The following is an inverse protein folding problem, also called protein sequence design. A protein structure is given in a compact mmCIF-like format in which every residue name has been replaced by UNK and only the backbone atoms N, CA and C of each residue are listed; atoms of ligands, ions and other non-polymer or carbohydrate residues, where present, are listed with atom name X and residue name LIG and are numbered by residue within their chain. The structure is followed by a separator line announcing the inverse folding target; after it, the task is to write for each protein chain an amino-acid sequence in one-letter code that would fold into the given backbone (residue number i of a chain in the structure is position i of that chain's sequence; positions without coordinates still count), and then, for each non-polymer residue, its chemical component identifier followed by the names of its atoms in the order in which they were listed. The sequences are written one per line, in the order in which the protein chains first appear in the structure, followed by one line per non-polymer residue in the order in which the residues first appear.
data_IF_186097501653
#
_entry.id   IF_186097501653
#
_cell.length_a   1.000
_cell.length_b   1.000
_cell.length_c   1.000
_cell.angle_alpha   90.00
_cell.angle_beta   90.00
_cell.angle_gamma   90.00
#
_symmetry.space_group_name_H-M   'P 1'
#
loop_
_entity.id
_entity.type
_entity.pdbx_description
1 polymer ?
#
# COMPACT_ATOMS: atom_id res chain seq x y z
N UNK A 1 19.05 8.48 33.22
CA UNK A 1 18.70 8.45 32.28
C UNK A 1 18.44 6.53 32.19
N UNK A 2 19.18 6.02 32.32
CA UNK A 2 19.25 4.91 32.22
C UNK A 2 18.31 3.80 32.99
N UNK A 3 18.14 4.37 34.14
CA UNK A 3 17.20 3.46 35.06
C UNK A 3 15.48 3.64 34.54
N UNK A 4 15.23 4.98 34.10
CA UNK A 4 14.07 5.20 33.48
C UNK A 4 13.43 4.23 32.49
N UNK A 5 13.86 3.94 31.65
CA UNK A 5 13.76 3.03 30.33
C UNK A 5 13.46 1.56 31.25
N UNK A 6 13.91 1.15 32.17
CA UNK A 6 13.95 -0.15 32.97
C UNK A 6 12.32 0.21 33.78
N UNK A 7 12.21 1.17 34.41
CA UNK A 7 10.93 1.15 34.36
C UNK A 7 9.63 0.76 33.20
N UNK A 8 9.51 1.91 32.39
CA UNK A 8 8.77 1.07 31.30
C UNK A 8 8.88 0.20 30.82
N UNK A 9 10.18 -0.92 30.91
CA UNK A 9 9.99 -1.96 30.35
C UNK A 9 9.61 -2.75 31.49
N UNK A 10 9.47 -2.60 32.55
CA UNK A 10 8.89 -3.30 33.34
C UNK A 10 7.95 -3.33 33.47
N UNK A 11 6.84 -2.51 33.23
CA UNK A 11 5.90 -2.66 33.29
C UNK A 11 4.85 -3.00 31.79
N UNK A 12 5.58 -2.49 30.81
CA UNK A 12 5.33 -3.73 29.22
C UNK A 12 5.59 -5.15 29.79
N UNK A 13 6.77 -5.83 30.42
CA UNK A 13 7.12 -7.23 30.98
C UNK A 13 5.37 -7.62 31.66
N UNK A 14 4.64 -6.93 32.16
CA UNK A 14 3.81 -7.40 32.49
C UNK A 14 2.17 -7.63 32.35
N UNK A 15 1.69 -8.01 31.79
CA UNK A 15 0.09 -7.51 30.81
C UNK A 15 -0.89 -7.59 31.72
N UNK A 16 -1.10 -7.96 32.74
CA UNK A 16 -2.25 -6.78 34.11
C UNK A 16 -1.69 -5.51 34.32
N UNK A 17 -0.42 -4.78 34.14
CA UNK A 17 0.02 -4.08 34.26
C UNK A 17 0.74 -3.77 35.94
N UNK A 18 1.34 -2.81 36.62
CA UNK A 18 2.04 -2.93 37.72
C UNK A 18 1.60 -1.46 38.43
N UNK A 19 1.22 -2.22 39.76
CA UNK A 19 1.10 -0.70 40.59
C UNK A 19 2.53 0.00 41.07
N UNK A 20 2.62 1.23 41.58
CA UNK A 20 3.77 1.91 41.82
C UNK A 20 4.54 1.17 42.91
N UNK A 21 3.41 0.52 44.39
CA UNK A 21 4.48 0.19 45.00
C UNK A 21 5.59 -1.12 44.46
N UNK A 22 5.00 -2.11 43.46
CA UNK A 22 5.73 -3.19 43.12
C UNK A 22 6.16 -2.76 42.04
N UNK A 23 6.73 -1.59 41.06
CA UNK A 23 7.45 -1.00 40.64
C UNK A 23 8.88 -0.38 41.20
N UNK A 24 8.42 0.46 42.60
CA UNK A 24 9.51 0.50 43.65
C UNK A 24 9.94 -0.72 43.80
N UNK A 25 9.55 -1.37 44.12
CA UNK A 25 10.54 -2.80 44.94
C UNK A 25 11.48 -3.45 43.53
N UNK A 26 11.11 -3.24 42.20
CA UNK A 26 11.62 -3.57 41.42
C UNK A 26 12.81 -2.85 41.05
N UNK A 27 12.69 -1.70 41.11
CA UNK A 27 13.50 -0.74 41.02
C UNK A 27 14.20 0.53 42.26
N UNK A 28 14.51 -0.31 43.03
CA UNK A 28 14.81 0.69 44.23
C UNK A 28 15.46 2.17 44.35
N UNK A 29 16.55 1.82 43.15
CA UNK A 29 17.31 3.20 42.82
C UNK A 29 16.62 4.31 41.60
N UNK A 30 15.09 4.46 42.00
CA UNK A 30 14.42 5.27 41.65
C UNK A 30 13.46 5.75 42.67
N UNK A 31 13.61 7.08 42.85
CA UNK A 31 13.01 7.09 43.76
C UNK A 31 11.15 7.43 43.59
N UNK A 32 10.39 7.75 44.53
CA UNK A 32 9.06 7.52 44.41
C UNK A 32 8.54 8.75 43.88
N UNK A 33 9.16 9.69 43.44
CA UNK A 33 8.77 11.36 42.69
C UNK A 33 8.78 10.78 41.29
N UNK A 34 10.48 10.48 41.14
CA UNK A 34 10.68 10.28 39.76
C UNK A 34 9.93 9.32 39.01
N UNK A 35 9.46 8.19 39.74
CA UNK A 35 8.54 7.04 39.01
C UNK A 35 6.86 7.56 38.88
N UNK A 36 6.44 8.70 40.02
CA UNK A 36 5.27 9.43 39.44
C UNK A 36 4.78 10.01 38.33
N UNK A 37 6.35 10.89 38.41
CA UNK A 37 6.13 12.11 37.38
C UNK A 37 6.26 11.23 35.91
N UNK A 38 7.00 10.71 35.58
CA UNK A 38 7.47 9.46 34.34
C UNK A 38 5.95 8.76 34.43
N UNK A 39 5.35 7.94 34.97
CA UNK A 39 4.15 7.30 35.09
C UNK A 39 2.66 8.22 34.62
N UNK A 40 3.05 9.52 35.23
CA UNK A 40 2.09 10.75 34.68
C UNK A 40 2.49 11.17 33.36
N UNK A 41 3.86 11.27 32.96
CA UNK A 41 4.07 11.44 31.59
C UNK A 41 3.82 10.39 30.25
N UNK A 42 4.14 9.54 30.68
CA UNK A 42 3.74 8.17 29.56
C UNK A 42 2.25 8.17 29.67
N UNK A 43 1.49 8.58 30.44
CA UNK A 43 0.22 8.11 30.68
C UNK A 43 -0.35 9.71 29.77
N UNK A 44 -0.20 10.78 29.79
CA UNK A 44 -0.74 11.78 28.91
C UNK A 44 0.23 11.26 27.09
N UNK A 45 0.96 10.92 27.67
CA UNK A 45 1.53 10.15 26.09
C UNK A 45 1.14 9.08 25.41
N UNK A 46 -0.06 8.61 26.11
CA UNK A 46 -0.84 7.33 25.77
C UNK A 46 0.12 6.17 25.50
N UNK A 47 0.95 6.12 26.12
CA UNK A 47 1.94 4.74 26.31
C UNK A 47 1.33 3.99 27.44
N UNK A 48 1.38 4.47 28.07
CA UNK A 48 0.22 3.80 29.34
C UNK A 48 -0.90 3.73 30.04
N UNK A 49 -2.17 2.74 30.14
CA UNK A 49 -3.22 3.29 30.74
C UNK A 49 -3.52 3.27 32.04
N UNK A 50 -3.55 3.99 32.72
CA UNK A 50 -4.09 3.94 34.35
C UNK A 50 -5.37 3.54 34.98
N UNK A 51 -5.40 2.61 35.17
CA UNK A 51 -6.16 1.64 35.78
C UNK A 51 -6.65 1.71 37.34
N UNK A 52 -7.66 2.22 37.82
CA UNK A 52 -7.79 2.19 39.13
C UNK A 52 -7.61 3.53 39.97
N UNK A 53 -7.87 3.41 41.12
CA UNK A 53 -7.67 4.53 42.18
C UNK A 53 -6.48 4.55 43.46
N UNK A 54 -5.93 5.51 43.53
CA UNK A 54 -5.25 5.64 45.09
C UNK A 54 -4.52 4.48 44.87
N UNK A 55 -3.85 3.64 46.53
CA UNK A 55 -3.25 2.89 46.51
C UNK A 55 -3.07 1.39 45.21
N UNK A 56 -4.42 1.05 44.76
CA UNK A 56 -4.39 0.01 44.27
C UNK A 56 -4.00 0.04 42.41
N UNK A 57 -3.97 1.73 42.16
CA UNK A 57 -3.44 2.20 40.63
C UNK A 57 -2.48 1.11 39.88
N UNK A 58 -3.21 0.66 39.13
CA UNK A 58 -2.07 -0.10 37.98
C UNK A 58 -2.19 0.81 37.04
N UNK A 59 -0.47 0.24 36.56
CA UNK A 59 -0.33 1.14 35.07
C UNK A 59 -0.03 0.01 34.06
N UNK A 60 -0.79 0.25 32.93
CA UNK A 60 -0.83 -1.05 32.01
C UNK A 60 0.06 -0.49 30.80
N UNK A 61 0.57 -1.47 29.79
CA UNK A 61 1.46 -1.09 28.70
C UNK A 61 -0.43 -0.70 27.57
N UNK A 62 -0.51 0.83 26.89
CA UNK A 62 -1.12 0.60 26.01
C UNK A 62 -0.77 -0.07 24.34
N UNK A 63 -0.97 -1.65 24.69
CA UNK A 63 -0.78 -2.36 23.23
C UNK A 63 -1.65 -1.59 22.44
N UNK A 64 -2.12 -1.52 21.40
CA UNK A 64 -3.22 -0.76 20.95
C UNK A 64 -4.55 -1.98 20.41
N UNK A 65 -4.89 -1.75 21.24
CA UNK A 65 -5.74 -2.78 21.55
C UNK A 65 -7.57 -1.42 21.15
N UNK A 66 -7.75 -1.27 19.91
CA UNK A 66 -8.83 0.10 19.93
C UNK A 66 -10.11 -0.63 20.07
N UNK A 67 -10.74 0.12 21.29
CA UNK A 67 -12.42 0.10 21.15
C UNK A 67 -12.98 -0.63 20.04
N UNK A 68 -13.96 -1.64 20.39
CA UNK A 68 -14.24 -2.06 19.03
C UNK A 68 -15.43 -0.72 18.65
N UNK A 69 -15.22 -0.32 17.87
CA UNK A 69 -16.18 0.04 16.86
C UNK A 69 -17.21 -0.58 16.64
N UNK A 70 -18.68 -0.40 16.49
CA UNK A 70 -20.01 -1.31 16.76
C UNK A 70 -19.98 -2.04 15.47
N UNK A 71 -18.88 -2.09 14.66
CA UNK A 71 -19.37 -3.00 13.33
C UNK A 71 -19.20 -4.39 13.97
N UNK A 72 -20.29 -5.12 14.03
CA UNK A 72 -20.16 -6.28 14.27
C UNK A 72 -18.89 -7.32 14.13
N UNK A 73 -18.10 -7.88 14.73
CA UNK A 73 -16.55 -8.48 14.47
C UNK A 73 -17.07 -10.13 13.84
N UNK A 74 -17.42 -9.80 12.87
CA UNK A 74 -17.89 -10.87 12.01
C UNK A 74 -17.86 -10.76 10.39
N UNK A 75 -17.59 -12.27 10.13
CA UNK A 75 -16.86 -12.60 8.78
C UNK A 75 -17.91 -11.49 7.94
N UNK A 76 -17.90 -10.51 6.83
CA UNK A 76 -18.53 -10.10 5.79
C UNK A 76 -19.51 -11.10 4.94
N UNK A 77 -20.42 -10.85 5.07
CA UNK A 77 -21.66 -12.06 4.55
C UNK A 77 -21.74 -11.26 2.37
N UNK A 78 -20.95 -10.38 2.16
CA UNK A 78 -21.12 -10.53 0.84
C UNK A 78 -19.79 -10.83 0.32
N UNK A 79 -18.04 -11.25 1.11
CA UNK A 79 -17.18 -11.89 0.70
C UNK A 79 -17.17 -13.64 0.38
N UNK A 80 -17.74 -14.29 -0.73
CA UNK A 80 -18.01 -15.35 -0.85
C UNK A 80 -16.95 -16.19 -0.33
N UNK A 81 -17.44 -17.38 0.14
CA UNK A 81 -16.47 -18.44 1.15
C UNK A 81 -16.92 -19.59 0.22
N UNK A 82 -14.88 -19.83 0.01
CA UNK A 82 -15.58 -21.70 -0.81
C UNK A 82 -15.46 -22.43 0.35
N UNK A 83 -16.38 -23.80 -0.17
CA UNK A 83 -16.80 -24.47 1.03
C UNK A 83 -15.43 -25.37 2.15
N UNK A 84 -14.08 -24.92 1.81
CA UNK A 84 -13.10 -25.08 2.29
C UNK A 84 -12.74 -24.41 3.49
N UNK A 85 -13.58 -22.97 2.97
CA UNK A 85 -13.01 -21.56 4.04
C UNK A 85 -13.88 -21.96 5.09
N UNK A 86 -15.02 -22.14 5.07
CA UNK A 86 -15.95 -22.32 6.34
C UNK A 86 -15.52 -22.99 7.01
N UNK A 87 -15.07 -24.28 7.37
CA UNK A 87 -14.72 -24.89 8.45
C UNK A 87 -13.32 -24.09 9.12
N UNK A 88 -12.17 -23.59 8.17
CA UNK A 88 -11.61 -22.47 9.11
C UNK A 88 -12.17 -21.12 9.26
N UNK A 89 -12.80 -20.74 9.09
CA UNK A 89 -13.84 -19.35 9.60
C UNK A 89 -13.99 -19.83 10.76
N UNK A 90 -14.94 -21.10 11.31
CA UNK A 90 -15.33 -21.89 12.38
C UNK A 90 -14.29 -22.11 13.29
N UNK A 91 -13.26 -22.67 13.17
CA UNK A 91 -11.70 -22.57 13.79
C UNK A 91 -11.91 -21.10 14.41
N UNK A 92 -11.41 -20.33 13.79
CA UNK A 92 -11.01 -19.26 14.13
C UNK A 92 -12.04 -18.21 14.87
N UNK A 93 -13.44 -18.16 14.41
CA UNK A 93 -13.92 -17.82 15.14
C UNK A 93 -14.34 -17.97 16.49
N UNK A 94 -13.50 -19.23 17.14
CA UNK A 94 -13.82 -19.56 18.70
C UNK A 94 -12.78 -18.44 19.33
N UNK A 95 -13.44 -18.28 20.23
CA UNK A 95 -12.45 -17.89 21.70
C UNK A 95 -10.60 -18.26 21.74
N UNK A 96 -10.09 -17.44 21.61
CA UNK A 96 -8.62 -17.48 22.18
C UNK A 96 -8.58 -19.16 22.67
N UNK A 97 -9.14 -19.14 23.70
CA UNK A 97 -8.64 -20.23 25.11
C UNK A 97 -9.38 -21.55 24.35
N UNK A 98 -10.38 -21.78 23.47
CA UNK A 98 -10.71 -22.97 23.19
C UNK A 98 -10.00 -23.61 22.11
N UNK A 99 -8.90 -22.61 21.14
CA UNK A 99 -8.08 -22.78 19.91
C UNK A 99 -6.53 -23.70 20.17
N UNK A 100 -5.76 -24.17 19.77
CA UNK A 100 -4.97 -24.75 20.47
C UNK A 100 -3.47 -24.20 19.69
N UNK A 101 -2.74 -23.97 20.84
CA UNK A 101 -1.43 -23.57 20.37
C UNK A 101 -0.88 -23.96 19.90
N UNK A 102 -0.12 -23.37 18.76
CA UNK A 102 0.66 -24.15 17.39
C UNK A 102 2.19 -23.15 17.09
N UNK A 103 2.98 -24.28 17.06
CA UNK A 103 4.30 -23.40 16.72
C UNK A 103 4.63 -23.63 15.07
N UNK A 104 5.61 -22.44 14.46
CA UNK A 104 6.19 -22.44 13.26
C UNK A 104 5.93 -23.74 12.55
N UNK A 105 5.39 -24.35 11.51
CA UNK A 105 5.41 -25.22 11.04
C UNK A 105 6.55 -25.61 9.40
N UNK A 106 7.20 -26.15 9.61
CA UNK A 106 8.62 -25.89 8.20
C UNK A 106 8.15 -26.72 7.27
N UNK A 107 7.14 -27.95 7.47
CA UNK A 107 6.71 -28.61 6.84
C UNK A 107 5.87 -28.05 5.25
N UNK A 108 5.14 -27.09 6.16
CA UNK A 108 4.43 -26.33 5.37
C UNK A 108 4.97 -25.16 3.95
N UNK A 109 6.25 -24.89 4.80
CA UNK A 109 7.23 -24.19 3.35
C UNK A 109 7.74 -25.61 2.53
N UNK A 110 8.02 -26.27 3.41
CA UNK A 110 8.93 -28.13 1.91
C UNK A 110 7.98 -28.46 1.13
N UNK A 111 6.54 -27.90 1.82
CA UNK A 111 5.39 -29.34 0.75
C UNK A 111 5.34 -28.31 -0.38
N UNK A 112 5.59 -27.16 -0.52
CA UNK A 112 5.48 -26.32 -1.58
C UNK A 112 6.87 -26.52 -2.14
N UNK A 113 6.19 -27.04 -3.63
CA UNK A 113 7.62 -26.94 -4.75
C UNK A 113 7.00 -26.09 -5.90
N UNK A 114 7.71 -24.90 -6.14
CA UNK A 114 7.57 -24.41 -6.83
C UNK A 114 7.39 -24.22 -8.09
N UNK A 115 6.26 -24.10 -8.92
CA UNK A 115 5.96 -24.20 -10.71
C UNK A 115 5.62 -25.89 -10.42
N UNK A 116 5.33 -26.79 -9.73
CA UNK A 116 5.21 -27.75 -9.02
C UNK A 116 3.35 -28.48 -8.55
N UNK A 117 3.96 -27.43 -7.29
CA UNK A 117 2.41 -27.67 -6.10
C UNK A 117 2.27 -26.06 -6.52
N UNK A 118 0.35 -25.83 -6.10
CA UNK A 118 -0.09 -24.35 -6.69
C UNK A 118 -0.99 -23.89 -5.33
N UNK A 119 -1.08 -22.92 -4.65
CA UNK A 119 -2.12 -22.29 -3.67
C UNK A 119 -3.06 -22.09 -4.42
N UNK A 120 -2.73 -21.19 -5.96
CA UNK A 120 -4.03 -20.86 -6.83
C UNK A 120 -4.14 -22.20 -7.68
N UNK A 121 -5.53 -22.34 -7.91
CA UNK A 121 -5.73 -23.32 -9.54
C UNK A 121 -5.35 -22.24 -10.44
N UNK A 122 -5.38 -23.15 -11.67
CA UNK A 122 -4.61 -22.94 -12.89
C UNK A 122 -6.00 -21.92 -13.40
N UNK A 123 -7.50 -22.46 -13.02
CA UNK A 123 -8.85 -21.65 -13.81
C UNK A 123 -9.06 -20.12 -12.98
N UNK A 124 -8.21 -20.39 -11.40
CA UNK A 124 -8.08 -18.87 -10.63
C UNK A 124 -7.24 -18.19 -11.49
N UNK A 125 -6.11 -18.91 -11.83
CA UNK A 125 -4.91 -17.87 -12.06
C UNK A 125 -5.28 -17.16 -13.32
N UNK A 126 -5.72 -18.03 -14.36
CA UNK A 126 -6.40 -17.29 -15.53
C UNK A 126 -6.95 -16.53 -15.61
N UNK A 127 -8.38 -16.81 -14.57
CA UNK A 127 -9.16 -15.84 -14.35
C UNK A 127 -8.58 -14.16 -13.68
N UNK A 128 -7.83 -14.23 -13.15
CA UNK A 128 -7.48 -13.17 -11.86
C UNK A 128 -6.36 -12.37 -13.62
N UNK A 129 -5.55 -13.05 -14.00
CA UNK A 129 -4.58 -12.63 -15.65
C UNK A 129 -6.15 -11.51 -16.02
N UNK A 130 -6.95 -12.56 -16.84
CA UNK A 130 -7.94 -11.59 -17.27
C UNK A 130 -8.49 -10.75 -16.72
N UNK A 131 -9.00 -10.70 -15.57
CA UNK A 131 -9.11 -9.70 -15.11
C UNK A 131 -8.30 -8.45 -14.60
N UNK A 132 -6.90 -9.03 -14.72
CA UNK A 132 -5.90 -7.57 -14.17
C UNK A 132 -5.09 -7.08 -15.79
N UNK A 133 -5.35 -7.65 -16.88
CA UNK A 133 -4.87 -7.61 -17.95
C UNK A 133 -5.38 -5.69 -18.53
N UNK A 134 -3.88 -5.33 -18.44
CA UNK A 134 -3.81 -3.63 -18.45
C UNK A 134 -3.81 -3.57 -20.68
N UNK A 135 -3.57 -4.52 -21.00
CA UNK A 135 -2.84 -4.09 -22.50
C UNK A 135 -1.71 -3.20 -22.52
N UNK A 136 -0.55 -3.36 -21.50
CA UNK A 136 0.68 -2.71 -21.30
C UNK A 136 1.58 -4.49 -21.72
N UNK A 137 1.20 -5.37 -21.88
CA UNK A 137 1.73 -6.77 -22.09
C UNK A 137 3.22 -6.60 -22.90
N UNK A 138 4.28 -6.45 -22.79
CA UNK A 138 5.50 -5.99 -23.30
C UNK A 138 6.38 -5.05 -23.30
N UNK A 139 5.64 -3.75 -22.26
CA UNK A 139 5.79 -2.41 -21.91
C UNK A 139 7.41 -3.33 -20.96
N UNK A 140 8.36 -2.42 -20.77
CA UNK A 140 9.27 -2.00 -19.81
C UNK A 140 8.32 -2.89 -18.26
N UNK A 141 9.34 -2.87 -17.13
CA UNK A 141 8.58 -3.82 -16.35
C UNK A 141 8.37 -2.39 -15.41
N UNK A 142 7.06 -2.78 -14.81
CA UNK A 142 6.53 -1.30 -13.62
C UNK A 142 5.60 -0.07 -14.76
N UNK A 143 6.27 0.07 -15.87
CA UNK A 143 5.23 1.14 -16.37
C UNK A 143 3.74 1.59 -16.39
N UNK A 144 2.90 0.61 -16.24
CA UNK A 144 1.72 0.74 -15.49
C UNK A 144 1.59 0.75 -14.23
N UNK A 145 2.36 0.22 -13.48
CA UNK A 145 2.59 0.47 -12.09
C UNK A 145 2.99 2.75 -12.06
N UNK A 146 4.25 3.04 -12.92
CA UNK A 146 4.30 4.53 -12.75
C UNK A 146 3.27 5.27 -13.36
N UNK A 147 2.21 4.48 -14.15
CA UNK A 147 1.24 5.31 -15.04
C UNK A 147 0.34 5.82 -13.65
N UNK A 148 -0.04 4.91 -12.87
CA UNK A 148 -1.31 5.07 -11.49
C UNK A 148 -0.33 5.66 -10.56
N UNK A 149 0.93 6.01 -10.72
CA UNK A 149 2.24 5.78 -9.49
C UNK A 149 0.95 6.44 -7.99
N UNK A 150 0.62 8.00 -8.40
CA UNK A 150 0.07 8.62 -7.69
C UNK A 150 -1.25 8.16 -7.02
N UNK A 151 -2.06 7.59 -7.64
CA UNK A 151 -3.33 6.88 -7.57
C UNK A 151 -3.09 5.77 -6.27
N UNK A 152 -2.03 4.81 -6.85
CA UNK A 152 -1.57 3.77 -6.09
C UNK A 152 -1.01 4.27 -4.59
N UNK A 153 -0.36 4.63 -4.38
CA UNK A 153 -0.02 5.70 -3.61
C UNK A 153 -1.09 6.02 -2.47
N UNK A 154 -2.21 6.76 -2.98
CA UNK A 154 -2.95 6.91 -2.06
C UNK A 154 -3.63 5.77 -1.57
N UNK A 155 -4.21 5.46 -2.66
CA UNK A 155 -5.34 4.11 -2.27
C UNK A 155 -4.68 2.77 -1.40
N UNK A 156 -3.61 2.43 -1.81
CA UNK A 156 -2.24 1.46 -0.90
C UNK A 156 -2.09 1.92 0.34
N UNK A 157 -1.49 3.05 0.40
CA UNK A 157 -1.13 3.51 1.61
C UNK A 157 -2.25 3.90 2.56
N UNK A 158 -3.25 3.90 2.41
CA UNK A 158 -4.72 4.39 2.97
C UNK A 158 -4.94 2.53 3.28
N UNK A 159 -5.38 1.54 2.65
CA UNK A 159 -5.79 0.32 2.45
C UNK A 159 -5.16 -0.39 3.29
N UNK A 160 -3.91 -0.45 3.29
CA UNK A 160 -3.04 -1.47 3.98
C UNK A 160 -2.67 -1.02 5.65
N UNK A 161 -2.70 0.73 5.60
CA UNK A 161 -3.05 0.79 7.08
C UNK A 161 -4.02 0.74 7.92
N UNK A 162 -5.40 0.91 7.06
CA UNK A 162 -6.36 1.00 7.43
C UNK A 162 -6.48 -1.12 8.17
N UNK A 163 -6.14 -1.86 7.33
CA UNK A 163 -5.67 -3.33 7.66
C UNK A 163 -4.94 -3.23 8.79
N UNK A 164 -4.41 -2.43 9.62
CA UNK A 164 -3.16 -2.37 10.83
C UNK A 164 -4.67 -1.43 11.86
N UNK A 165 -5.45 -0.92 11.63
CA UNK A 165 -6.09 -0.15 12.17
C UNK A 165 -6.14 1.36 12.55
N UNK A 166 -5.34 2.06 11.34
CA UNK A 166 -5.17 3.47 10.96
C UNK A 166 -6.69 3.85 10.97
N UNK A 167 -7.16 4.82 11.44
CA UNK A 167 -8.41 5.90 11.44
C UNK A 167 -7.91 6.78 10.45
N UNK A 168 -7.14 7.34 9.47
CA UNK A 168 -7.35 8.39 8.29
C UNK A 168 -7.96 7.34 7.15
N UNK A 169 -9.12 8.65 6.72
CA UNK A 169 -10.09 8.40 5.73
C UNK A 169 -8.80 8.26 4.53
N UNK A 170 -9.86 8.21 3.28
CA UNK A 170 -9.12 8.03 2.23
C UNK A 170 -8.91 9.42 1.69
N UNK A 171 -9.53 10.85 1.98
CA UNK A 171 -9.93 11.50 1.44
C UNK A 171 -8.47 12.05 2.56
N UNK A 172 -8.04 12.33 3.94
CA UNK A 172 -7.35 12.64 4.30
C UNK A 172 -5.99 12.27 4.20
N UNK A 173 -5.82 11.19 3.79
CA UNK A 173 -4.29 10.16 2.98
C UNK A 173 -4.28 11.08 1.84
N UNK A 174 -5.37 11.34 1.03
CA UNK A 174 -4.92 12.37 -0.08
C UNK A 174 -4.64 13.80 -0.01
N UNK A 175 -5.19 14.38 0.81
CA UNK A 175 -4.46 15.57 1.63
C UNK A 175 -3.38 15.56 1.66
N UNK A 176 -2.99 14.69 2.84
CA UNK A 176 -1.54 14.47 3.54
C UNK A 176 -0.68 14.13 2.24
N UNK A 177 -0.89 13.00 1.14
CA UNK A 177 0.36 12.97 0.36
C UNK A 177 0.41 14.10 -0.52
N UNK A 178 -0.99 14.40 -1.22
CA UNK A 178 -0.32 15.62 -2.44
C UNK A 178 -0.18 17.06 -1.85
N UNK A 179 -0.45 17.76 -0.71
CA UNK A 179 -0.77 18.85 -0.16
C UNK A 179 0.17 18.89 1.15
N UNK A 180 0.62 17.68 1.58
CA UNK A 180 1.56 17.62 2.91
C UNK A 180 0.45 18.25 4.24
N UNK A 181 -0.57 18.22 4.54
CA UNK A 181 -1.73 18.49 5.32
C UNK A 181 -2.11 17.58 6.24
N UNK A 182 -1.41 16.65 7.25
CA UNK A 182 -1.67 16.54 8.00
C UNK A 182 -3.42 16.16 8.68
N UNK A 183 -3.94 15.28 8.73
CA UNK A 183 -5.27 15.61 9.35
C UNK A 183 -5.61 15.83 10.77
N UNK A 184 -6.51 16.74 11.36
CA UNK A 184 -6.33 17.23 12.84
C UNK A 184 -7.19 16.10 13.41
N UNK A 185 -6.42 15.50 14.93
CA UNK A 185 -6.95 15.23 15.48
C UNK A 185 -6.22 13.47 15.52
N UNK A 186 -5.80 13.26 14.65
CA UNK A 186 -4.75 11.98 14.21
C UNK A 186 -3.61 12.01 14.68
N UNK A 187 -3.41 11.03 15.69
CA UNK A 187 -2.35 10.53 15.99
C UNK A 187 -1.22 10.82 15.05
N UNK A 188 0.14 11.15 15.46
CA UNK A 188 1.40 11.07 14.67
C UNK A 188 1.73 9.64 14.36
N UNK A 189 1.67 8.90 14.42
CA UNK A 189 1.95 7.85 14.64
C UNK A 189 0.80 7.05 13.14
N UNK A 190 -0.31 7.37 13.07
CA UNK A 190 -0.94 7.17 12.23
C UNK A 190 -0.76 7.90 10.45
N UNK A 191 -0.03 9.01 11.26
CA UNK A 191 0.55 9.87 10.11
C UNK A 191 1.66 9.43 9.47
N UNK A 192 2.70 8.53 10.39
CA UNK A 192 3.85 8.09 9.80
C UNK A 192 3.64 7.36 8.69
N UNK A 193 2.62 6.00 9.47
CA UNK A 193 2.66 5.11 9.08
C UNK A 193 2.09 5.25 7.19
N UNK A 194 1.13 6.14 6.95
CA UNK A 194 0.75 6.75 5.90
C UNK A 194 1.56 7.08 4.87
N UNK A 195 2.74 8.05 5.47
CA UNK A 195 4.02 8.44 4.63
C UNK A 195 5.01 7.21 4.73
N UNK A 196 5.31 6.68 5.16
CA UNK A 196 6.11 5.66 5.25
C UNK A 196 5.86 4.25 4.23
N UNK A 197 4.49 3.74 3.94
CA UNK A 197 3.73 3.27 3.19
C UNK A 197 3.62 4.19 1.61
N UNK A 198 3.85 5.49 1.37
CA UNK A 198 4.12 6.14 0.54
C UNK A 198 5.76 5.80 -0.21
N UNK A 199 6.56 5.91 1.02
CA UNK A 199 8.17 6.05 0.39
C UNK A 199 8.07 4.73 -0.36
N UNK A 200 7.72 3.70 0.47
CA UNK A 200 8.43 2.26 0.15
C UNK A 200 7.02 1.74 -1.07
N UNK A 201 6.12 2.68 -1.38
CA UNK A 201 5.34 2.46 -2.59
C UNK A 201 6.28 2.80 -4.20
N UNK A 202 6.69 4.06 -3.23
CA UNK A 202 8.02 4.30 -4.38
C UNK A 202 8.95 4.04 -4.69
N UNK A 203 9.79 3.43 -3.50
CA UNK A 203 10.74 2.21 -3.53
C UNK A 203 10.72 1.12 -4.59
N UNK A 204 9.64 0.93 -4.15
CA UNK A 204 9.00 -0.56 -5.15
C UNK A 204 8.67 -0.34 -6.67
N UNK A 205 8.21 1.14 -6.92
CA UNK A 205 7.85 0.95 -8.13
C UNK A 205 9.17 1.41 -9.40
N UNK A 206 9.47 2.21 -8.53
CA UNK A 206 11.35 2.99 -9.42
C UNK A 206 12.42 1.79 -9.89
N UNK A 207 11.90 0.67 -8.71
CA UNK A 207 13.65 -0.37 -8.84
C UNK A 207 12.69 -1.75 -9.14
N UNK A 208 10.81 -1.48 -9.86
CA UNK A 208 10.62 -3.10 -10.14
C UNK A 208 11.26 -3.53 -11.20
N UNK A 209 11.81 -3.47 -12.27
CA UNK A 209 13.11 -4.13 -12.79
C UNK A 209 13.95 -4.66 -12.39
N UNK A 210 14.59 -4.34 -11.23
CA UNK A 210 15.80 -4.56 -10.36
C UNK A 210 15.43 -5.25 -9.45
N UNK A 211 14.50 -5.39 -8.82
CA UNK A 211 14.20 -5.58 -7.19
C UNK A 211 14.51 -7.37 -7.48
N UNK A 212 14.24 -8.03 -6.50
CA UNK A 212 13.93 -9.23 -6.24
C UNK A 212 13.41 -9.64 -5.04
N UNK A 213 13.23 -11.21 -5.28
CA UNK A 213 12.44 -11.90 -3.66
C UNK A 213 14.00 -12.10 -2.53
N UNK A 214 14.83 -11.08 -2.54
CA UNK A 214 16.52 -11.53 -2.08
C UNK A 214 16.36 -10.15 -0.73
N UNK A 215 16.82 -10.16 0.18
CA UNK A 215 17.05 -9.93 1.44
C UNK A 215 16.76 -8.09 1.38
N UNK A 216 17.97 -8.28 0.44
CA UNK A 216 18.32 -6.29 0.39
C UNK A 216 17.04 -5.39 0.05
N UNK A 217 15.68 -6.20 -0.86
CA UNK A 217 14.44 -5.93 -1.20
C UNK A 217 13.39 -5.83 -0.07
N UNK A 218 13.79 -7.05 0.80
CA UNK A 218 12.57 -7.29 1.72
C UNK A 218 12.92 -6.64 2.82
N UNK A 219 14.38 -6.57 3.50
CA UNK A 219 14.67 -5.61 4.05
C UNK A 219 14.69 -4.23 3.94
N UNK A 220 15.05 -3.08 2.92
CA UNK A 220 14.48 -1.57 2.87
C UNK A 220 13.28 -1.59 2.48
N UNK A 221 12.50 -2.23 2.03
CA UNK A 221 10.67 -2.51 1.98
C UNK A 221 10.22 -2.25 3.46
N UNK A 222 11.17 -3.17 4.22
CA UNK A 222 10.88 -3.48 5.81
C UNK A 222 11.08 -2.06 6.46
N UNK A 223 12.04 -1.52 6.35
CA UNK A 223 12.59 -0.27 6.66
C UNK A 223 11.43 0.84 6.29
N UNK A 224 11.31 1.02 4.98
CA UNK A 224 11.04 1.96 4.65
C UNK A 224 9.39 1.99 5.33
N UNK A 225 8.72 0.95 5.53
CA UNK A 225 7.33 0.58 6.43
C UNK A 225 7.69 1.03 7.54
N UNK A 226 8.53 0.83 8.56
CA UNK A 226 8.63 0.39 9.78
C UNK A 226 9.44 2.13 10.77
N UNK A 227 10.15 2.93 9.84
CA UNK A 227 10.87 3.85 10.10
C UNK A 227 9.93 4.45 11.09
N UNK A 228 10.27 5.06 12.65
CA UNK A 228 9.76 5.79 13.33
C UNK A 228 8.24 4.96 14.24
N UNK A 229 8.46 3.53 13.69
CA UNK A 229 7.02 3.25 14.46
C UNK A 229 7.98 1.87 15.35
N UNK A 230 9.14 1.45 15.30
CA UNK A 230 9.20 0.66 16.39
C UNK A 230 9.95 1.24 17.84
N UNK A 231 9.20 0.39 18.77
CA UNK A 231 10.57 0.79 19.83
C UNK A 231 11.56 0.72 20.25
N UNK A 232 12.49 -0.25 19.15
CA UNK A 232 13.78 -0.20 18.79
C UNK A 232 13.88 0.04 17.04
N UNK A 233 14.77 1.42 17.11
CA UNK A 233 15.32 1.60 16.18
C UNK A 233 15.89 0.52 15.26
N UNK A 234 16.75 -0.13 15.98
CA UNK A 234 17.84 -1.16 15.34
C UNK A 234 17.11 -2.39 14.60
N UNK A 235 15.68 -2.63 14.80
CA UNK A 235 14.83 -4.16 14.60
C UNK A 235 14.31 -3.48 13.32
N UNK A 236 14.67 -2.21 12.92
CA UNK A 236 13.53 -1.23 11.46
C UNK A 236 14.96 -1.88 10.25
N UNK A 237 14.41 -2.41 8.89
CA UNK A 237 15.14 -3.25 8.35
C UNK A 237 15.58 -4.61 8.53
N UNK A 238 15.33 -4.88 10.37
CA UNK A 238 16.82 -5.80 10.05
C UNK A 238 16.04 -7.22 10.92
N UNK A 239 16.53 -8.32 10.68
CA UNK A 239 15.88 -9.79 10.71
C UNK A 239 16.00 -9.77 12.54
N UNK A 240 14.79 -9.79 13.31
CA UNK A 240 14.68 -9.99 14.61
C UNK A 240 15.42 -10.76 15.29
N UNK A 241 15.94 -10.50 16.54
CA UNK A 241 16.98 -11.49 17.07
C UNK A 241 16.26 -11.96 18.50
N UNK A 242 14.67 -11.31 18.56
CA UNK A 242 14.54 -12.03 19.75
C UNK A 242 12.76 -12.67 19.62
N UNK A 243 12.04 -13.29 20.49
CA UNK A 243 10.98 -13.95 20.41
C UNK A 243 9.38 -12.77 20.05
N UNK A 244 8.49 -12.62 19.18
CA UNK A 244 7.36 -12.51 19.12
C UNK A 244 6.25 -13.10 19.10
N UNK A 245 5.38 -12.22 19.51
CA UNK A 245 3.73 -13.10 19.83
C UNK A 245 2.95 -12.06 19.01
N UNK A 246 1.48 -12.78 18.64
CA UNK A 246 0.85 -12.67 17.66
C UNK A 246 -0.17 -11.95 18.52
N UNK A 247 -1.42 -10.78 18.65
CA UNK A 247 -2.35 -10.60 19.45
C UNK A 247 -3.31 -11.60 18.93
N UNK A 248 -4.37 -11.99 19.66
CA UNK A 248 -5.35 -12.39 19.75
C UNK A 248 -5.31 -13.95 18.94
N UNK A 249 -3.95 -14.60 18.73
CA UNK A 249 -3.28 -15.63 18.01
C UNK A 249 -2.97 -16.89 19.07
N UNK A 250 -3.14 -17.95 18.59
CA UNK A 250 -2.47 -19.07 19.69
C UNK A 250 -1.24 -19.77 18.86
N UNK A 251 -0.74 -19.24 17.92
CA UNK A 251 0.15 -19.12 17.05
C UNK A 251 1.71 -18.60 17.44
N UNK A 252 2.39 -19.20 17.68
CA UNK A 252 4.24 -18.91 18.28
C UNK A 252 4.89 -19.28 16.60
N UNK A 253 5.38 -17.82 16.56
CA UNK A 253 6.50 -17.69 15.86
C UNK A 253 7.38 -18.30 15.92
N UNK A 254 8.29 -18.69 15.32
CA UNK A 254 9.93 -19.08 15.15
C UNK A 254 10.90 -18.33 16.36
N UNK A 255 11.24 -18.98 17.39
CA UNK A 255 11.97 -18.35 18.16
C UNK A 255 13.46 -18.11 17.44
N UNK A 256 13.98 -18.94 16.96
CA UNK A 256 15.41 -18.70 16.73
C UNK A 256 15.77 -18.48 15.12
N UNK A 257 16.94 -17.15 15.98
CA UNK A 257 17.28 -16.47 14.74
C UNK A 257 17.78 -16.50 14.31
N UNK A 258 19.08 -17.53 14.10
CA UNK A 258 19.41 -18.47 12.52
C UNK A 258 18.64 -19.04 11.70
N UNK A 259 17.53 -20.14 12.25
CA UNK A 259 16.90 -20.84 11.72
C UNK A 259 15.81 -19.66 10.91
N UNK A 260 15.37 -18.59 11.48
CA UNK A 260 14.51 -17.56 10.92
C UNK A 260 15.22 -17.13 9.83
N UNK A 261 16.59 -16.59 9.91
CA UNK A 261 17.60 -16.10 8.43
C UNK A 261 17.66 -17.56 7.16
N UNK A 262 17.81 -18.49 7.97
CA UNK A 262 17.80 -19.58 6.85
C UNK A 262 16.16 -20.09 6.16
N UNK A 263 15.23 -19.70 6.95
CA UNK A 263 14.11 -20.62 6.63
C UNK A 263 14.04 -19.08 5.38
N UNK A 264 14.09 -17.54 5.50
CA UNK A 264 14.16 -16.57 4.80
C UNK A 264 14.18 -16.78 3.65
N UNK A 265 15.91 -17.67 3.48
CA UNK A 265 16.95 -17.30 2.46
C UNK A 265 15.71 -18.86 1.50
N UNK A 266 15.39 -19.62 2.50
CA UNK A 266 14.40 -20.78 1.42
C UNK A 266 13.12 -20.16 1.11
N UNK A 267 12.21 -19.51 1.27
CA UNK A 267 11.42 -18.79 0.77
C UNK A 267 11.30 -18.15 -0.14
N UNK A 268 12.66 -16.97 0.11
CA UNK A 268 12.61 -16.07 -1.01
C UNK A 268 13.26 -16.79 -2.20
N UNK A 269 14.26 -18.02 -1.81
CA UNK A 269 14.45 -18.42 -3.41
C UNK A 269 13.28 -19.56 -3.89
N UNK A 270 12.59 -19.35 -2.72
CA UNK A 270 11.48 -20.64 -3.56
C UNK A 270 10.06 -19.13 -4.40
N UNK A 271 10.40 -18.45 -3.94
CA UNK A 271 9.62 -17.08 -4.75
C UNK A 271 10.50 -16.84 -5.53
N UNK A 272 11.41 -16.53 -6.12
CA UNK A 272 12.04 -16.12 -7.71
C UNK A 272 11.94 -17.00 -8.55
N UNK A 273 11.38 -18.26 -8.06
CA UNK A 273 11.70 -19.53 -8.97
C UNK A 273 9.47 -19.58 -9.32
N UNK A 274 9.35 -18.70 -8.20
CA UNK A 274 7.23 -19.31 -9.26
C UNK A 274 7.39 -17.98 -10.42
N UNK A 275 6.90 -18.89 -11.53
CA UNK A 275 6.37 -18.39 -12.92
C UNK A 275 5.34 -17.20 -12.66
N UNK A 276 4.43 -18.09 -12.52
CA UNK A 276 3.24 -17.57 -12.48
C UNK A 276 3.21 -16.02 -11.49
N UNK A 277 3.24 -14.83 -11.91
CA UNK A 277 2.82 -13.60 -11.19
C UNK A 277 1.36 -13.70 -9.87
N UNK A 278 0.75 -14.47 -10.11
CA UNK A 278 -0.26 -13.90 -9.02
C UNK A 278 -0.28 -15.62 -8.13
N UNK A 279 0.55 -16.87 -8.27
CA UNK A 279 1.11 -17.67 -7.18
C UNK A 279 1.88 -17.05 -7.06
N UNK A 280 3.00 -16.29 -7.12
CA UNK A 280 4.46 -15.74 -6.89
C UNK A 280 3.93 -14.40 -5.81
N UNK A 281 2.58 -13.59 -6.12
CA UNK A 281 1.81 -12.79 -5.38
C UNK A 281 1.31 -13.55 -3.60
N UNK A 282 0.97 -14.01 -4.41
CA UNK A 282 0.00 -15.22 -3.00
C UNK A 282 0.57 -15.51 -2.31
N UNK A 283 2.13 -16.71 -2.50
CA UNK A 283 3.12 -17.14 -2.18
C UNK A 283 3.78 -16.41 -0.63
N UNK A 284 4.11 -14.91 -1.34
CA UNK A 284 4.38 -14.21 -0.59
C UNK A 284 3.60 -13.46 0.74
N UNK A 285 2.41 -13.29 0.25
CA UNK A 285 1.24 -12.63 1.00
C UNK A 285 0.89 -14.30 2.12
N UNK A 286 1.53 -15.26 2.01
CA UNK A 286 1.01 -16.48 2.82
C UNK A 286 2.06 -16.47 3.80
N UNK A 287 3.73 -16.35 3.32
CA UNK A 287 4.63 -17.24 3.95
C UNK A 287 5.52 -16.01 4.84
N UNK A 288 5.63 -14.69 4.34
CA UNK A 288 6.15 -13.74 5.05
C UNK A 288 5.43 -13.97 6.39
N UNK A 289 4.12 -13.48 6.28
CA UNK A 289 3.83 -12.98 7.42
C UNK A 289 3.45 -14.26 8.24
N UNK A 290 3.03 -15.40 8.06
CA UNK A 290 3.64 -16.55 8.75
C UNK A 290 4.83 -16.80 9.10
N UNK A 291 5.99 -16.66 9.08
CA UNK A 291 7.32 -16.64 9.28
C UNK A 291 7.73 -15.58 10.34
N UNK A 292 7.28 -14.28 10.13
CA UNK A 292 7.47 -13.35 10.78
C UNK A 292 9.21 -12.92 10.93
N UNK A 293 9.48 -12.71 10.20
CA UNK A 293 10.81 -12.20 9.95
C UNK A 293 11.65 -11.10 10.83
N UNK A 294 10.15 -10.37 10.95
CA UNK A 294 10.65 -8.84 11.79
C UNK A 294 10.19 -9.34 12.96
N UNK A 295 10.19 -8.11 13.74
CA UNK A 295 9.86 -7.60 15.04
C UNK A 295 8.40 -7.23 14.94
N UNK A 296 7.97 -6.38 14.25
CA UNK A 296 6.42 -5.75 13.77
C UNK A 296 6.30 -5.61 11.93
N UNK A 297 5.48 -5.07 11.65
CA UNK A 297 5.41 -4.90 10.21
C UNK A 297 5.25 -5.95 8.89
N UNK A 298 5.64 -7.11 9.63
CA UNK A 298 5.57 -8.17 8.73
C UNK A 298 4.48 -8.27 7.57
N UNK A 299 2.85 -7.85 8.45
CA UNK A 299 2.16 -7.96 7.19
C UNK A 299 1.87 -6.93 6.45
N UNK A 300 2.33 -5.70 6.89
CA UNK A 300 2.55 -4.82 5.76
C UNK A 300 3.48 -4.84 4.70
N UNK A 301 4.34 -5.60 4.89
CA UNK A 301 5.83 -5.41 4.03
C UNK A 301 4.72 -6.81 3.04
N UNK A 302 4.75 -7.82 3.58
CA UNK A 302 4.01 -8.98 2.50
C UNK A 302 2.58 -8.09 1.69
N UNK A 303 1.84 -6.87 2.00
CA UNK A 303 1.11 -6.51 0.90
C UNK A 303 1.89 -5.49 0.11
N UNK A 304 2.93 -5.24 0.34
CA UNK A 304 3.40 -4.22 -0.71
C UNK A 304 4.27 -5.16 -1.93
N UNK A 305 4.98 -5.97 -0.87
CA UNK A 305 5.80 -6.95 -1.89
C UNK A 305 5.14 -7.95 -2.54
N UNK A 306 3.82 -8.24 -2.18
CA UNK A 306 2.99 -9.16 -3.20
C UNK A 306 2.74 -8.43 -4.00
N UNK A 307 2.64 -7.20 -4.36
CA UNK A 307 2.46 -6.11 -5.54
C UNK A 307 3.65 -6.74 -6.70
N UNK A 308 4.94 -6.22 -6.26
CA UNK A 308 6.36 -6.56 -7.24
C UNK A 308 5.85 -7.71 -8.32
N UNK A 309 5.31 -8.68 -8.52
CA UNK A 309 5.38 -9.52 -9.80
C UNK A 309 4.14 -9.16 -10.62
N UNK A 310 3.18 -8.33 -10.35
CA UNK A 310 2.30 -7.69 -10.25
C UNK A 310 2.83 -6.68 -11.44
N UNK A 311 3.07 -5.43 -10.72
CA UNK A 311 4.31 -4.49 -11.76
C UNK A 311 5.46 -4.76 -12.56
N UNK A 312 5.59 -5.71 -12.15
CA UNK A 312 6.81 -6.43 -13.27
C UNK A 312 5.83 -6.92 -14.67
N UNK A 313 5.01 -7.66 -14.31
CA UNK A 313 3.98 -8.06 -15.66
C UNK A 313 3.40 -7.16 -15.99
N UNK A 314 3.69 -5.55 -15.52
CA UNK A 314 2.38 -4.69 -16.15
C UNK A 314 0.89 -5.13 -15.75
N UNK A 315 0.54 -6.08 -15.03
CA UNK A 315 -0.79 -6.45 -14.19
C UNK A 315 -1.12 -4.95 -13.53
N UNK A 316 -2.59 -4.98 -13.29
CA UNK A 316 -3.25 -4.46 -12.18
C UNK A 316 -2.71 -4.64 -10.69
N UNK A 317 -2.09 -3.61 -10.30
CA UNK A 317 -1.22 -3.59 -8.57
C UNK A 317 -2.92 -4.30 -7.79
N UNK A 318 -2.37 -5.31 -6.73
CA UNK A 318 -3.32 -4.93 -5.72
C UNK A 318 -3.13 -4.24 -4.41
N UNK A 319 -4.49 -3.67 -4.65
CA UNK A 319 -4.55 -2.10 -3.36
C UNK A 319 -5.01 -2.18 -2.12
N UNK A 320 -5.86 -3.48 -2.03
CA UNK A 320 -6.82 -4.02 -0.59
C UNK A 320 -7.42 -3.16 -0.39
N UNK A 321 -8.11 -1.93 -1.39
CA UNK A 321 -9.71 -1.66 -0.83
C UNK A 321 -10.17 -1.82 -0.96
N UNK A 322 -11.24 -1.67 0.26
CA UNK A 322 -12.68 -1.90 0.46
C UNK A 322 -12.03 -3.68 1.49
N UNK A 323 -11.06 -3.76 1.45
CA UNK A 323 -10.85 -5.45 2.48
C UNK A 323 -11.36 -4.98 3.93
N UNK A 324 -12.59 -5.91 4.03
CA UNK A 324 -12.59 -5.69 5.60
C UNK A 324 -11.76 -6.06 6.45
N UNK A 325 -11.14 -5.60 7.52
CA UNK A 325 -9.84 -6.03 8.78
C UNK A 325 -10.56 -7.22 9.31
N UNK A 326 -11.45 -7.48 9.66
CA UNK A 326 -12.44 -9.05 9.88
C UNK A 326 -11.73 -9.81 9.59
N UNK A 327 -12.36 -9.27 7.79
CA UNK A 327 -11.97 -11.08 7.17
C UNK A 327 -10.38 -11.18 6.64
N UNK A 328 -9.59 -10.20 6.66
CA UNK A 328 -8.10 -10.19 6.36
C UNK A 328 -7.62 -10.82 7.65
N UNK A 329 -7.84 -10.41 8.70
CA UNK A 329 -7.21 -11.14 10.24
C UNK A 329 -8.22 -12.08 10.51
N UNK A 330 -8.68 -12.78 9.65
CA UNK A 330 -9.35 -14.55 10.19
C UNK A 330 -8.57 -15.33 9.16
N UNK A 331 -8.71 -14.42 7.74
CA UNK A 331 -7.82 -15.20 6.57
C UNK A 331 -6.05 -15.88 7.24
N UNK A 332 -5.68 -14.44 7.91
CA UNK A 332 -4.55 -14.69 8.55
C UNK A 332 -4.28 -15.70 9.71
N UNK A 333 -5.33 -15.52 10.79
CA UNK A 333 -4.99 -16.73 11.33
C UNK A 333 -5.35 -17.88 10.78
N UNK A 334 -6.16 -17.89 9.68
CA UNK A 334 -6.24 -19.81 8.65
C UNK A 334 -4.94 -20.30 8.76
N UNK A 335 -4.07 -19.22 8.16
CA UNK A 335 -2.46 -19.67 8.03
C UNK A 335 -1.76 -19.97 8.88
N UNK A 336 -1.99 -18.96 10.52
CA UNK A 336 -1.10 -19.01 11.09
C UNK A 336 -1.23 -19.86 12.07
N UNK A 337 -2.61 -20.71 12.23
CA UNK A 337 -3.02 -21.84 13.21
C UNK A 337 -3.42 -23.32 12.97
N UNK A 338 -3.84 -23.20 11.59
CA UNK A 338 -4.47 -24.22 10.67
C UNK A 338 -2.90 -24.32 9.10
N UNK A 339 -2.45 -23.39 8.93
CA UNK A 339 -1.49 -23.83 8.16
C UNK A 339 -2.83 -24.17 6.24
N UNK A 340 -3.53 -23.24 6.51
CA UNK A 340 -4.45 -23.29 5.12
C UNK A 340 -4.91 -22.28 5.13
N UNK A 341 -4.48 -21.65 3.52
CA UNK A 341 -4.56 -20.89 2.82
C UNK A 341 -6.19 -20.24 1.83
N UNK A 342 -7.26 -21.47 2.34
CA UNK A 342 -8.22 -21.24 1.67
C UNK A 342 -9.08 -19.58 2.00
N UNK A 343 -9.37 -19.54 2.82
CA UNK A 343 -9.35 -18.19 3.31
C UNK A 343 -9.17 -17.58 3.16
N UNK A 344 -8.08 -17.09 2.96
CA UNK A 344 -6.48 -16.02 2.94
C UNK A 344 -6.80 -16.37 0.88
N UNK A 345 -6.53 -16.72 0.12
CA UNK A 345 -7.45 -17.42 -1.18
C UNK A 345 -8.40 -16.65 -1.39
N UNK A 346 -9.78 -16.49 -0.48
CA UNK A 346 -11.23 -16.41 -1.00
C UNK A 346 -11.01 -14.82 -0.80
N UNK A 347 -10.08 -14.18 0.31
CA UNK A 347 -10.10 -12.69 0.87
C UNK A 347 -8.74 -12.23 -0.90
N UNK A 348 -8.30 -12.68 -1.30
CA UNK A 348 -6.89 -12.36 -1.96
C UNK A 348 -7.86 -11.99 -3.62
N UNK A 349 -8.72 -12.97 -4.00
CA UNK A 349 -9.10 -13.00 -5.05
C UNK A 349 -10.44 -11.70 -5.07
N UNK A 350 -11.12 -12.06 -3.64
CA UNK A 350 -12.22 -10.28 -3.91
C UNK A 350 -11.23 -9.34 -3.93
N UNK A 351 -10.40 -9.76 -3.04
CA UNK A 351 -9.34 -8.08 -2.78
C UNK A 351 -9.02 -7.76 -4.16
N UNK A 352 -8.62 -8.51 -4.88
CA UNK A 352 -8.32 -8.45 -6.60
C UNK A 352 -8.98 -8.18 -7.69
N UNK A 353 -10.09 -8.68 -7.53
CA UNK A 353 -11.72 -8.19 -8.49
C UNK A 353 -11.81 -6.65 -7.37
N UNK A 354 -11.77 -5.81 -6.43
CA UNK A 354 -11.77 -4.56 -6.17
C UNK A 354 -11.15 -4.14 -6.62
N UNK A 355 -9.82 -4.53 -6.70
CA UNK A 355 -8.87 -3.70 -7.28
C UNK A 355 -8.70 -3.20 -9.17
N UNK A 356 -9.09 -4.70 -9.58
CA UNK A 356 -9.37 -4.08 -10.86
C UNK A 356 -10.53 -3.70 -11.44
N UNK A 357 -11.64 -3.31 -11.25
CA UNK A 357 -12.70 -2.42 -11.35
C UNK A 357 -12.52 -1.37 -10.93
N UNK A 358 -11.52 -0.51 -9.91
CA UNK A 358 -10.99 0.75 -9.22
C UNK A 358 -10.22 1.04 -10.41
N UNK A 359 -9.61 0.10 -11.23
CA UNK A 359 -8.12 0.94 -11.79
C UNK A 359 -8.17 0.78 -13.16
N UNK A 360 -9.30 -0.34 -13.92
CA UNK A 360 -9.00 -0.51 -14.99
C UNK A 360 -9.96 1.20 -15.74
N UNK A 361 -10.79 1.23 -15.19
CA UNK A 361 -11.58 2.57 -15.58
C UNK A 361 -10.77 3.58 -16.00
N UNK A 362 -9.45 3.71 -14.76
CA UNK A 362 -8.95 4.96 -15.18
C UNK A 362 -8.26 4.78 -16.35
N UNK A 363 -8.03 4.25 -17.36
CA UNK A 363 -7.37 3.77 -18.58
C UNK A 363 -8.23 4.89 -19.75
N UNK A 364 -9.54 4.71 -19.16
CA UNK A 364 -10.56 5.25 -20.05
C UNK A 364 -10.13 7.09 -19.50
N UNK A 365 -9.79 7.46 -19.07
CA UNK A 365 -9.26 9.02 -18.51
C UNK A 365 -8.24 9.46 -18.51
N UNK A 366 -6.85 8.61 -18.32
CA UNK A 366 -5.88 9.58 -18.46
C UNK A 366 -5.17 9.31 -20.33
N UNK A 367 -5.75 10.33 -20.87
CA UNK A 367 -5.10 10.64 -21.82
C UNK A 367 -4.06 10.74 -21.96
N UNK A 368 -2.72 10.38 -22.39
CA UNK A 368 -1.37 11.07 -21.83
C UNK A 368 -1.52 12.36 -22.93
N UNK A 369 -0.63 13.13 -22.19
CA UNK A 369 0.01 14.52 -23.08
C UNK A 369 0.63 13.47 -24.38
N UNK A 370 -0.24 14.41 -25.19
CA UNK A 370 0.92 14.14 -26.48
C UNK A 370 2.18 14.96 -26.52
N UNK A 371 3.53 13.61 -26.44
CA UNK A 371 4.95 14.49 -26.45
C UNK A 371 5.03 15.45 -27.35
N UNK A 372 4.50 14.95 -28.75
CA UNK A 372 4.38 16.38 -29.97
C UNK A 372 3.77 18.01 -29.20
N UNK A 373 2.54 17.77 -28.34
CA UNK A 373 2.00 18.82 -27.92
C UNK A 373 2.93 19.56 -27.02
N UNK A 374 3.50 18.69 -26.11
CA UNK A 374 4.68 19.03 -25.31
C UNK A 374 5.85 19.69 -26.08
N UNK A 375 6.16 19.42 -26.94
CA UNK A 375 7.78 19.71 -27.44
C UNK A 375 7.28 21.25 -27.93
N UNK A 376 6.05 21.07 -29.07
CA UNK A 376 5.73 22.07 -30.18
C UNK A 376 4.64 23.25 -29.29
N UNK A 377 4.40 23.19 -28.30
CA UNK A 377 3.23 23.85 -27.57
C UNK A 377 3.52 24.80 -27.90
N UNK A 378 4.45 26.14 -27.59
CA UNK A 378 4.55 27.49 -28.08
C UNK A 378 3.97 27.87 -29.51
N UNK A 379 4.66 26.95 -30.53
CA UNK A 379 4.69 26.53 -31.92
C UNK A 379 3.39 26.20 -32.25
N UNK A 380 2.48 25.57 -31.42
CA UNK A 380 0.88 25.19 -32.19
C UNK A 380 -0.09 26.43 -31.29
N UNK A 381 0.48 26.93 -30.19
CA UNK A 381 -0.33 28.51 -29.79
C UNK A 381 0.00 29.34 -30.86
N UNK A 382 0.54 29.61 -31.06
CA UNK A 382 1.17 30.65 -32.10
C UNK A 382 0.54 30.64 -33.42
N UNK A 383 0.86 28.97 -34.15
CA UNK A 383 -0.17 29.03 -35.16
C UNK A 383 -1.68 28.78 -34.91
N UNK A 384 -2.25 28.56 -34.03
CA UNK A 384 -3.72 28.33 -34.06
C UNK A 384 -4.26 30.09 -33.60
N UNK A 385 -3.13 31.03 -33.15
CA UNK A 385 -3.14 32.36 -33.04
C UNK A 385 -3.62 32.93 -34.56
N UNK A 386 -2.54 32.60 -35.27
CA UNK A 386 -2.05 33.71 -36.31
C UNK A 386 -3.07 33.16 -37.65
N UNK A 387 -4.19 31.91 -37.36
CA UNK A 387 -4.67 31.14 -38.23
C UNK A 387 -6.14 32.45 -38.05
N UNK A 388 -6.10 32.61 -36.63
CA UNK A 388 -7.92 33.32 -36.47
C UNK A 388 -7.67 34.47 -36.38
N UNK A 389 -6.44 35.12 -36.44
CA UNK A 389 -6.22 36.65 -36.79
C UNK A 389 -6.20 37.37 -37.83
N UNK A 390 -5.26 36.53 -38.86
CA UNK A 390 -5.28 36.22 -40.10
C UNK A 390 -6.45 35.94 -40.99
N UNK A 391 -7.56 36.71 -41.09
CA UNK A 391 -8.65 35.83 -41.77
C UNK A 391 -8.87 36.56 -43.11
N UNK A 392 -7.62 37.43 -43.23
CA UNK A 392 -8.02 37.37 -44.94
C UNK A 392 -7.04 36.28 -46.14
N UNK A 393 -6.22 35.18 -45.34
CA UNK A 393 -5.48 34.20 -46.01
C UNK A 393 -6.45 32.86 -46.05
N UNK A 394 -5.71 32.15 -46.78
CA UNK A 394 -6.22 30.36 -46.27
C UNK A 394 -5.68 30.14 -44.42
N UNK A 395 -5.94 29.42 -43.91
CA UNK A 395 -5.42 28.97 -43.14
C UNK A 395 -4.46 27.82 -43.31
N UNK A 396 -4.43 27.11 -44.04
CA UNK A 396 -3.68 26.05 -44.43
C UNK A 396 -2.43 26.95 -45.20
N UNK A 397 -2.30 27.68 -45.71
CA UNK A 397 -0.87 28.65 -46.11
C UNK A 397 -0.15 29.19 -44.98
N UNK A 398 -1.25 29.45 -43.89
CA UNK A 398 -0.74 30.09 -42.74
C UNK A 398 -0.07 29.37 -41.83
N UNK A 399 -0.78 27.79 -41.51
CA UNK A 399 -0.20 26.60 -41.20
C UNK A 399 1.41 26.66 -41.79
N UNK A 400 1.36 26.50 -43.19
CA UNK A 400 2.63 25.81 -43.95
C UNK A 400 3.38 26.63 -43.49
N UNK A 401 3.55 28.04 -43.74
CA UNK A 401 4.67 28.75 -43.00
C UNK A 401 5.03 28.63 -41.50
N UNK A 402 4.09 28.32 -40.64
CA UNK A 402 4.49 28.16 -39.27
C UNK A 402 5.07 27.04 -38.89
N UNK A 403 5.18 25.74 -39.79
CA UNK A 403 5.75 24.84 -39.93
C UNK A 403 6.99 24.82 -40.66
N UNK A 404 7.82 25.80 -40.91
CA UNK A 404 8.92 26.17 -41.53
C UNK A 404 9.88 26.02 -40.20
N UNK A 405 9.35 27.11 -39.15
CA UNK A 405 10.34 26.66 -37.46
C UNK A 405 10.52 25.44 -37.19
N UNK A 406 9.64 24.45 -37.61
CA UNK A 406 9.27 22.76 -37.00
C UNK A 406 10.44 21.98 -37.78
N UNK A 407 10.90 21.00 -37.44
CA UNK A 407 12.10 19.53 -37.62
C UNK A 407 11.20 18.80 -38.70
N UNK A 408 11.77 18.83 -40.00
CA UNK A 408 11.20 17.73 -41.12
C UNK A 408 10.90 16.83 -40.40
N UNK A 409 10.71 15.63 -39.77
CA UNK A 409 10.27 14.68 -39.47
C UNK A 409 8.88 14.69 -38.42
N UNK A 410 8.56 15.94 -38.14
CA UNK A 410 7.52 16.55 -36.98
C UNK A 410 6.84 17.17 -37.84
N UNK A 411 6.92 17.89 -38.65
CA UNK A 411 5.53 18.93 -39.69
C UNK A 411 4.23 18.07 -40.41
N UNK A 412 4.37 16.79 -40.35
CA UNK A 412 2.63 16.77 -41.12
C UNK A 412 2.30 16.13 -39.83
N UNK A 413 2.81 15.54 -38.71
CA UNK A 413 1.74 15.59 -37.21
C UNK A 413 1.44 16.37 -36.37
N UNK A 414 2.71 18.04 -36.33
CA UNK A 414 2.17 19.17 -35.93
C UNK A 414 1.16 20.13 -36.84
N UNK A 415 1.20 19.98 -38.40
CA UNK A 415 -0.01 20.36 -38.98
C UNK A 415 -0.87 19.62 -38.55
N UNK A 416 -1.25 18.25 -38.37
CA UNK A 416 -2.55 17.35 -37.37
C UNK A 416 -2.90 18.03 -36.33
N UNK A 417 -2.10 18.40 -35.91
CA UNK A 417 -2.38 19.25 -34.27
C UNK A 417 -2.76 20.60 -34.35
N UNK A 418 -2.65 21.18 -35.01
CA UNK A 418 -2.94 22.49 -35.53
C UNK A 418 -4.43 22.82 -36.20
N UNK A 419 -4.79 21.78 -36.84
CA UNK A 419 -5.70 21.81 -37.51
C UNK A 419 -7.13 21.31 -36.85
N UNK A 420 -6.67 20.01 -35.19
CA UNK A 420 -7.31 19.88 -34.70
C UNK A 420 -7.52 20.34 -33.32
N UNK A 421 -6.58 21.18 -33.01
CA UNK A 421 -7.21 22.56 -32.57
C UNK A 421 -8.24 23.56 -32.59
N UNK A 422 -8.04 24.34 -34.10
CA UNK A 422 -8.87 24.97 -34.75
C UNK A 422 -10.39 24.68 -34.54
N UNK A 423 -10.29 23.24 -34.96
CA UNK A 423 -11.34 22.27 -34.74
C UNK A 423 -12.26 22.78 -33.37
N UNK A 424 -11.44 22.48 -32.34
CA UNK A 424 -11.90 22.45 -30.85
C UNK A 424 -12.01 23.95 -30.26
N UNK A 425 -11.48 25.04 -31.32
CA UNK A 425 -12.14 26.31 -30.97
C UNK A 425 -13.09 26.90 -30.39
N UNK A 426 -13.61 26.90 -29.05
CA UNK A 426 -14.35 27.36 -28.57
C UNK A 426 -14.18 28.56 -27.56
N UNK A 427 -15.40 29.11 -26.73
CA UNK A 427 -15.58 30.78 -26.05
C UNK A 427 -13.90 30.43 -24.88
N UNK A 428 -14.30 28.70 -24.17
CA UNK A 428 -13.67 28.62 -23.77
C UNK A 428 -12.06 28.13 -23.05
N UNK A 429 -11.61 28.37 -24.62
CA UNK A 429 -9.96 27.99 -25.05
C UNK A 429 -9.54 28.81 -25.25
N UNK A 430 -10.31 30.13 -25.57
CA UNK A 430 -9.70 30.78 -25.92
C UNK A 430 -8.50 32.11 -25.54
N UNK A 431 -8.12 32.12 -24.41
CA UNK A 431 -7.07 32.58 -23.57
C UNK A 431 -6.10 32.04 -23.50
N UNK A 432 -6.55 30.74 -23.70
CA UNK A 432 -4.97 29.67 -23.87
C UNK A 432 -4.43 29.94 -25.34
N UNK A 433 -4.40 31.01 -26.62
CA UNK A 433 -4.27 31.03 -27.48
C UNK A 433 -3.69 32.65 -27.56
N UNK A 434 -4.10 33.49 -26.31
CA UNK A 434 -3.93 34.98 -26.65
C UNK A 434 -5.48 35.47 -27.07
N UNK A 435 -6.11 35.12 -27.63
CA UNK A 435 -7.52 35.23 -28.48
C UNK A 435 -8.55 36.10 -27.52
N UNK A 436 -9.19 36.72 -28.35
CA UNK A 436 -10.44 37.84 -27.75
C UNK A 436 -11.73 36.72 -28.73
N UNK A 437 -13.31 36.63 -27.88
CA UNK A 437 -13.98 36.60 -28.44
C UNK A 437 -14.55 37.04 -30.02
N UNK A 438 -14.57 38.92 -29.67
CA UNK A 438 -14.43 39.21 -31.22
C UNK A 438 -13.76 38.55 -32.73
N UNK A 439 -12.32 38.38 -32.04
CA UNK A 439 -11.31 37.47 -32.99
C UNK A 439 -11.75 36.28 -33.97
N UNK A 440 -12.50 35.31 -32.83
CA UNK A 440 -13.49 34.17 -32.93
C UNK A 440 -14.10 34.01 -33.85
N UNK A 441 -15.17 35.11 -33.35
CA UNK A 441 -16.71 35.24 -34.20
C UNK A 441 -16.37 36.09 -35.70
N UNK A 442 -15.49 36.92 -35.79
CA UNK A 442 -14.67 37.10 -37.35
C UNK A 442 -14.38 36.18 -37.94
N UNK A 443 -13.33 35.29 -37.48
CA UNK A 443 -13.01 34.16 -37.82
C UNK A 443 -14.10 33.22 -38.92
N UNK A 444 -14.78 32.70 -37.79
CA UNK A 444 -16.16 31.51 -38.21
C UNK A 444 -16.85 32.48 -38.84
N UNK A 445 -17.35 33.59 -39.12
CA UNK A 445 -17.81 34.53 -40.11
C UNK A 445 -17.42 34.60 -41.49
N UNK A 446 -15.68 34.55 -41.58
CA UNK A 446 -15.28 34.34 -42.72
C UNK A 446 -14.86 33.22 -43.60
N UNK A 447 -15.13 31.55 -42.72
CA UNK A 447 -14.94 30.47 -42.84
C UNK A 447 -16.34 30.06 -43.42
N UNK A 448 -17.52 30.74 -42.59
CA UNK A 448 -18.87 30.11 -43.29
C UNK A 448 -18.99 30.84 -44.36
N UNK A 449 -18.25 32.10 -44.80
CA UNK A 449 -18.59 32.50 -46.29
C UNK A 449 -18.04 32.21 -47.47
N UNK A 450 -16.56 31.09 -47.31
CA UNK A 450 -16.38 30.83 -48.22
C UNK A 450 -16.96 29.24 -48.41
#
# INVERSE_FOLDING_TARGET
MPSTNLLLNSVYSVPDGLTLAELLVRHPDVSRRTAQRRLHDWVAEGQLAALGEGRARRYRAVVFAHPPSAVADTFPGYLPLSADSRDILAYVDQPVQARQPVGYQRDFLDAYQPNQTWYLSESLRRQLRNMGQTGQTGLPAGTYGRAILSRLMIDLSWASSHLEGNTYTRLDTRELLEHGRAAAGKAVIETQMILNHKSAIELLVDHADTAGFDRFTVMNLHSALAENLLPDSADEGSLRKHAVGIGQSVFRPLANAHQLGELLDIMLAKANQIHDPFEQSFFIMVHLPYLQPFADVNKRTSRLLANLPLIRANLCPLTFLDVPAPAYTRATLGVYEMTRIELLRDVYRWAYERSTKEYLDIKRDLTEPDPLRLVHRDVIRQMVHDVVVTVDEDPLDVIDRGLASVEASARTDVRGLVIDELRRLHEGVLARYGLRPAQLARWQAQQTAR
#
